data_IF_715135227590
#
_entry.id   IF_715135227590
#
_cell.length_a   1.000
_cell.length_b   1.000
_cell.length_c   1.000
_cell.angle_alpha   90.00
_cell.angle_beta   90.00
_cell.angle_gamma   90.00
#
_symmetry.space_group_name_H-M   'P 1'
#
loop_
_entity.id
_entity.type
_entity.pdbx_description
1 polymer ?
#
# COMPACT_ATOMS: atom_id res chain seq x y z
N UNK A 1 5.55 7.43 -15.86
CA UNK A 1 5.37 7.17 -14.36
C UNK A 1 4.71 6.19 -13.93
N UNK A 2 4.99 4.81 -13.85
CA UNK A 2 4.14 4.42 -13.28
C UNK A 2 3.33 4.88 -11.54
N UNK A 3 2.04 5.54 -11.90
CA UNK A 3 1.80 6.23 -10.73
C UNK A 3 1.56 5.01 -9.67
N UNK A 4 1.31 5.26 -8.30
CA UNK A 4 1.28 4.63 -7.16
C UNK A 4 -0.02 4.56 -7.37
N UNK A 5 -1.54 3.40 -7.58
CA UNK A 5 -2.34 3.41 -7.67
C UNK A 5 -2.68 2.43 -5.85
N UNK A 6 -4.00 2.80 -5.90
CA UNK A 6 -4.65 2.11 -4.73
C UNK A 6 -3.92 0.79 -4.30
N UNK A 7 -4.66 0.15 -5.75
CA UNK A 7 -4.68 -1.36 -5.59
C UNK A 7 -3.11 -2.01 -5.37
N UNK A 8 -2.11 -1.21 -6.02
CA UNK A 8 -0.25 -1.26 -5.86
C UNK A 8 -0.12 -1.26 -4.61
N UNK A 9 -0.84 -0.22 -3.83
CA UNK A 9 -0.44 -0.22 -2.56
C UNK A 9 -0.86 -0.99 -1.57
N UNK A 10 -2.03 -1.78 -1.27
CA UNK A 10 -2.73 -2.41 -1.14
C UNK A 10 -2.35 -3.94 -0.98
N UNK A 11 -1.42 -4.33 -2.03
CA UNK A 11 -0.59 -5.30 -2.74
C UNK A 11 0.82 -5.35 -1.93
N UNK A 12 1.25 -4.18 -1.89
CA UNK A 12 2.58 -3.70 -1.34
C UNK A 12 2.97 -3.67 -0.15
N UNK A 13 1.49 -3.19 1.08
CA UNK A 13 1.32 -3.01 2.85
C UNK A 13 1.94 -3.75 3.42
N UNK A 14 1.45 -5.96 3.04
CA UNK A 14 1.94 -6.85 3.76
C UNK A 14 3.39 -7.09 3.90
N UNK A 15 4.31 -6.49 2.27
CA UNK A 15 5.97 -6.46 2.61
C UNK A 15 6.36 -5.17 3.36
N UNK A 16 5.64 -4.62 4.42
CA UNK A 16 6.62 -3.88 5.43
C UNK A 16 7.02 -4.72 6.42
N UNK A 17 5.62 -5.63 6.80
CA UNK A 17 6.01 -6.09 8.05
C UNK A 17 6.73 -7.66 7.50
N UNK A 18 6.61 -8.20 6.69
CA UNK A 18 7.00 -9.54 6.21
C UNK A 18 8.15 -9.54 4.72
N UNK A 19 9.19 -9.92 5.73
CA UNK A 19 9.91 -9.76 4.17
C UNK A 19 9.79 -10.84 3.23
N UNK A 20 9.16 -11.98 3.57
CA UNK A 20 9.00 -13.24 2.74
C UNK A 20 8.06 -12.86 2.00
N UNK A 21 6.63 -12.05 1.91
CA UNK A 21 6.22 -11.58 1.25
C UNK A 21 6.88 -10.44 -0.26
N UNK A 22 8.12 -10.61 -0.40
CA UNK A 22 9.05 -10.05 -1.39
C UNK A 22 8.94 -10.85 -2.04
N UNK A 23 8.82 -12.53 -2.03
CA UNK A 23 9.31 -13.76 -2.79
C UNK A 23 8.33 -14.38 -3.36
N UNK A 24 6.87 -14.05 -2.25
CA UNK A 24 5.48 -13.88 -2.89
C UNK A 24 4.67 -13.43 -3.89
N UNK A 25 5.22 -12.32 -4.03
CA UNK A 25 4.97 -11.47 -5.28
C UNK A 25 6.07 -11.72 -6.46
N UNK A 26 4.84 -12.71 -7.38
CA UNK A 26 5.25 -12.81 -8.69
C UNK A 26 5.87 -11.54 -9.25
N UNK A 27 7.38 -11.69 -9.63
CA UNK A 27 7.84 -10.96 -10.81
C UNK A 27 7.85 -11.08 -12.50
N UNK A 28 6.59 -10.60 -12.79
CA UNK A 28 6.54 -11.20 -14.56
C UNK A 28 7.83 -10.95 -15.28
N UNK A 29 8.61 -9.78 -14.89
CA UNK A 29 9.49 -9.47 -15.71
C UNK A 29 10.95 -10.06 -15.41
N UNK A 30 11.27 -10.90 -14.32
CA UNK A 30 12.19 -11.24 -14.03
C UNK A 30 12.21 -12.85 -14.20
N UNK A 31 13.37 -13.79 -14.86
CA UNK A 31 13.01 -15.17 -14.62
C UNK A 31 13.05 -15.80 -13.45
N UNK A 32 12.28 -16.84 -12.78
CA UNK A 32 12.50 -17.29 -11.85
C UNK A 32 14.06 -18.21 -11.91
N UNK A 33 14.51 -18.46 -10.71
CA UNK A 33 15.77 -18.55 -10.30
C UNK A 33 16.58 -19.94 -11.34
N UNK A 34 15.42 -20.99 -11.46
CA UNK A 34 15.28 -22.58 -12.17
C UNK A 34 15.34 -22.19 -13.29
N UNK A 35 14.46 -21.05 -14.00
CA UNK A 35 14.63 -20.90 -15.71
C UNK A 35 15.70 -20.23 -16.20
N UNK A 36 15.95 -20.29 -17.20
CA UNK A 36 16.65 -20.59 -18.75
C UNK A 36 16.85 -18.80 -18.77
N UNK A 37 17.83 -18.25 -18.15
CA UNK A 37 17.80 -16.47 -18.14
C UNK A 37 17.31 -16.14 -19.58
N UNK A 38 15.90 -15.54 -19.79
CA UNK A 38 14.89 -14.96 -20.41
C UNK A 38 16.17 -13.82 -20.86
N UNK A 39 15.63 -12.99 -21.86
CA UNK A 39 15.77 -11.53 -22.15
C UNK A 39 14.83 -10.33 -21.11
N UNK A 40 15.71 -10.07 -20.06
CA UNK A 40 14.84 -9.57 -19.05
C UNK A 40 15.21 -7.89 -19.49
N UNK A 41 14.02 -7.40 -19.51
CA UNK A 41 14.33 -5.32 -19.37
C UNK A 41 14.87 -5.34 -17.94
N UNK A 42 16.15 -4.45 -18.03
CA UNK A 42 16.80 -3.95 -16.94
C UNK A 42 16.14 -2.81 -16.46
N UNK A 43 14.84 -2.09 -17.10
CA UNK A 43 15.00 -1.09 -16.51
C UNK A 43 13.14 -1.21 -16.02
N UNK A 44 13.14 -2.68 -15.81
CA UNK A 44 11.82 -3.03 -15.37
C UNK A 44 12.04 -3.73 -14.24
N UNK A 45 13.22 -4.67 -14.25
CA UNK A 45 13.68 -5.63 -13.66
C UNK A 45 13.43 -5.43 -11.81
N UNK A 46 14.05 -4.13 -12.01
CA UNK A 46 14.38 -3.09 -10.72
C UNK A 46 13.37 -2.59 -9.95
N UNK A 47 11.99 -2.45 -10.47
CA UNK A 47 10.63 -1.71 -9.69
C UNK A 47 10.36 -2.47 -8.59
N UNK A 48 10.29 -3.99 -8.78
CA UNK A 48 9.65 -4.39 -7.28
C UNK A 48 10.56 -4.13 -6.20
N UNK A 49 11.37 -3.84 -6.44
CA UNK A 49 12.42 -3.61 -5.59
C UNK A 49 12.12 -2.21 -5.12
N UNK A 50 12.24 -1.28 -5.60
CA UNK A 50 11.99 0.22 -5.95
C UNK A 50 10.49 0.21 -5.11
N UNK A 51 9.49 -0.05 -5.29
CA UNK A 51 8.22 -0.35 -4.40
C UNK A 51 8.24 -0.70 -3.48
N UNK A 52 9.13 -1.93 -3.11
CA UNK A 52 9.18 -2.15 -1.83
C UNK A 52 9.93 -1.15 -0.91
N UNK A 53 11.17 -0.87 -1.35
CA UNK A 53 11.70 0.50 -0.66
C UNK A 53 10.85 1.59 -0.28
N UNK A 54 9.81 1.94 -1.28
CA UNK A 54 9.30 2.99 -1.22
C UNK A 54 8.13 2.37 -0.38
N UNK A 55 7.55 1.75 -0.16
CA UNK A 55 6.39 1.68 0.65
C UNK A 55 7.08 1.70 1.74
N UNK A 56 7.77 0.85 2.44
CA UNK A 56 8.90 0.87 3.59
C UNK A 56 8.70 1.99 4.24
N UNK A 57 9.47 2.99 3.43
CA UNK A 57 9.88 4.49 3.59
C UNK A 57 8.59 5.08 3.62
N UNK A 58 7.35 5.32 2.91
CA UNK A 58 6.33 5.55 2.98
C UNK A 58 5.53 5.32 4.85
N UNK A 59 5.48 3.86 4.70
CA UNK A 59 5.06 3.36 5.95
C UNK A 59 5.63 4.25 7.29
N UNK A 60 6.59 4.74 7.57
CA UNK A 60 7.63 5.46 8.46
C UNK A 60 7.34 7.09 8.03
N UNK A 61 7.26 7.59 7.08
CA UNK A 61 7.46 8.93 7.17
C UNK A 61 6.01 9.77 6.57
N UNK A 62 4.79 8.83 6.04
CA UNK A 62 3.86 9.07 5.61
C UNK A 62 3.02 10.06 7.20
N UNK A 63 2.49 10.70 7.37
CA UNK A 63 1.63 11.52 8.38
C UNK A 63 0.30 10.90 8.52
N UNK A 64 0.20 9.01 8.95
CA UNK A 64 -0.78 8.47 9.41
C UNK A 64 -0.89 9.16 10.90
N UNK A 65 -2.63 8.83 10.75
CA UNK A 65 -2.93 9.16 12.39
C UNK A 65 -2.98 8.06 13.28
N UNK A 66 -2.48 7.96 14.39
CA UNK A 66 -2.66 6.14 15.27
C UNK A 66 -3.78 5.60 14.84
N UNK A 67 -4.90 5.90 14.28
CA UNK A 67 -5.99 5.21 14.08
C UNK A 67 -5.80 4.87 12.65
N UNK A 68 -5.51 5.34 11.81
CA UNK A 68 -5.16 4.95 10.25
C UNK A 68 -3.91 3.93 10.39
N UNK A 69 -3.20 4.17 11.17
CA UNK A 69 -1.42 3.38 11.00
C UNK A 69 -2.24 2.04 11.82
N UNK A 70 -2.43 1.65 13.15
CA UNK A 70 -3.29 0.62 13.11
C UNK A 70 -4.50 -0.10 12.92
N UNK A 71 -5.70 0.81 11.88
CA UNK A 71 -6.15 -0.17 10.67
C UNK A 71 -5.58 -0.85 10.23
N UNK A 72 -4.31 -0.10 9.31
CA UNK A 72 -3.71 -0.70 8.36
C UNK A 72 -3.00 -1.69 8.55
N UNK A 73 -2.48 -1.77 9.98
CA UNK A 73 -1.40 -2.92 10.17
C UNK A 73 -2.50 -4.17 10.72
N UNK A 74 -3.52 -3.87 11.24
CA UNK A 74 -4.57 -4.73 11.63
C UNK A 74 -5.15 -5.68 10.74
N UNK A 75 -5.18 -5.07 9.12
CA UNK A 75 -6.03 -5.42 8.37
C UNK A 75 -5.25 -6.12 7.38
N UNK A 76 -4.00 -5.64 7.53
CA UNK A 76 -2.72 -6.58 6.04
C UNK A 76 -1.63 -6.81 6.95
N UNK A 77 -1.49 -6.48 8.24
CA UNK A 77 -0.04 -7.37 8.36
C UNK A 77 -0.63 -8.95 9.11
N UNK A 78 -2.12 -8.78 10.08
CA UNK A 78 -2.80 -10.06 10.53
C UNK A 78 -3.78 -10.49 9.53
N UNK A 79 -4.12 -9.79 8.55
CA UNK A 79 -5.69 -10.37 7.55
C UNK A 79 -7.03 -10.40 9.01
N UNK A 80 -7.06 -9.14 9.53
CA UNK A 80 -7.61 -9.00 10.25
C UNK A 80 -9.04 -8.75 9.55
N UNK A 81 -10.48 -8.86 9.48
CA UNK A 81 -11.49 -8.61 9.29
C UNK A 81 -12.08 -6.94 9.79
N UNK A 82 -12.31 -6.63 9.21
CA UNK A 82 -12.79 -5.30 9.07
C UNK A 82 -13.97 -5.52 10.84
N UNK A 83 -14.69 -6.47 10.91
CA UNK A 83 -15.67 -6.33 11.99
C UNK A 83 -14.89 -6.46 13.18
N UNK A 84 -13.60 -7.52 13.15
CA UNK A 84 -12.99 -8.13 14.09
C UNK A 84 -11.98 -6.98 14.56
N UNK A 85 -11.52 -5.82 13.77
CA UNK A 85 -10.75 -4.83 13.97
C UNK A 85 -12.25 -3.46 15.17
N UNK A 86 -13.09 -3.97 14.19
CA UNK A 86 -13.71 -2.76 14.94
C UNK A 86 -14.53 -2.76 16.47
N UNK A 87 -14.87 -4.40 16.66
CA UNK A 87 -14.89 -5.18 17.52
C UNK A 87 -13.67 -4.74 18.37
N UNK A 88 -12.63 -4.88 18.33
CA UNK A 88 -11.54 -4.47 18.95
C UNK A 88 -11.07 -3.13 19.59
N UNK A 89 -11.22 -1.69 18.35
CA UNK A 89 -11.38 -0.65 18.83
C UNK A 89 -12.76 0.19 19.65
N UNK A 90 -13.66 -0.99 19.03
CA UNK A 90 -15.02 0.03 19.93
C UNK A 90 -15.66 0.81 18.93
N UNK A 91 -15.38 0.80 17.85
CA UNK A 91 -15.98 1.58 16.75
C UNK A 91 -16.59 0.67 15.77
N UNK A 92 -17.55 1.33 14.74
CA UNK A 92 -18.49 0.83 13.47
C UNK A 92 -17.39 0.46 12.73
N UNK A 93 -17.82 -0.61 11.84
CA UNK A 93 -17.37 -1.39 10.72
C UNK A 93 -17.20 -0.28 9.46
N UNK A 94 -17.70 1.08 9.73
CA UNK A 94 -17.74 2.21 8.99
C UNK A 94 -16.96 2.94 8.90
N UNK A 95 -16.09 3.25 10.68
CA UNK A 95 -15.41 3.77 10.73
C UNK A 95 -13.85 3.16 10.31
N UNK A 96 -14.00 1.60 10.40
CA UNK A 96 -12.59 0.97 10.16
C UNK A 96 -12.46 1.34 8.72
N UNK A 97 -13.64 1.17 7.97
CA UNK A 97 -13.38 1.28 6.11
C UNK A 97 -12.85 2.22 5.79
N UNK A 98 -13.56 3.46 6.62
CA UNK A 98 -12.84 5.31 6.43
C UNK A 98 -11.48 5.52 6.39
N UNK A 99 -11.16 4.48 8.04
CA UNK A 99 -9.59 4.74 8.18
C UNK A 99 -8.90 4.26 7.25
N UNK A 100 -9.31 2.85 6.72
CA UNK A 100 -8.52 2.32 5.64
C UNK A 100 -8.36 3.29 4.09
N UNK A 101 -9.33 3.22 3.83
CA UNK A 101 -9.49 3.92 2.55
C UNK A 101 -8.93 4.94 2.93
N UNK A 102 -9.23 5.94 3.61
CA UNK A 102 -8.05 7.49 4.20
C UNK A 102 -6.30 7.12 4.12
N UNK A 103 -6.18 5.84 4.94
CA UNK A 103 -4.62 5.48 5.14
C UNK A 103 -4.05 5.20 3.77
N UNK A 104 -4.73 4.41 3.27
CA UNK A 104 -4.29 3.90 1.91
C UNK A 104 -4.13 4.91 0.93
N UNK A 105 -4.98 6.25 0.85
CA UNK A 105 -5.16 7.24 0.20
C UNK A 105 -3.74 8.11 -0.06
N UNK A 106 -3.38 8.12 1.85
CA UNK A 106 -2.64 9.09 2.40
C UNK A 106 -0.96 8.77 1.62
N UNK A 107 -0.84 6.95 1.71
CA UNK A 107 -0.12 6.32 1.51
C UNK A 107 0.40 6.27 -0.11
N UNK A 108 -0.40 6.56 -1.03
CA UNK A 108 -0.62 6.68 -2.38
C UNK A 108 -0.48 7.88 -2.49
N UNK A 109 -0.77 9.01 -1.76
CA UNK A 109 -0.38 10.49 -2.59
C UNK A 109 1.21 10.78 -2.02
N UNK A 110 1.68 10.47 -0.74
CA UNK A 110 2.72 10.46 -0.34
C UNK A 110 3.50 10.02 -1.51
N UNK A 111 3.21 8.39 -1.37
CA UNK A 111 4.75 7.62 -3.01
C UNK A 111 4.57 8.38 -4.29
N UNK A 112 3.32 9.40 -4.64
CA UNK A 112 3.19 9.96 -5.87
C UNK A 112 3.85 11.22 -5.83
N UNK A 113 4.28 12.21 -4.35
CA UNK A 113 4.69 13.50 -4.12
C UNK A 113 3.57 14.22 -4.18
N UNK A 114 2.59 13.79 -3.71
CA UNK A 114 0.99 14.84 -4.01
C UNK A 114 0.77 15.07 -2.51
N UNK A 115 -0.26 15.92 -2.94
CA UNK A 115 -1.13 16.01 -1.69
C UNK A 115 -2.20 15.17 -1.52
N UNK A 116 -2.71 14.48 -0.26
CA UNK A 116 -3.66 13.52 -0.26
C UNK A 116 -5.00 14.79 -0.22
N UNK A 117 -6.10 14.33 -1.10
CA UNK A 117 -7.19 14.75 -0.80
C UNK A 117 -8.08 14.19 -0.09
N UNK A 118 -9.04 14.53 0.94
CA UNK A 118 -10.04 13.63 1.13
C UNK A 118 -11.58 13.82 0.37
N UNK A 119 -12.32 12.99 0.53
CA UNK A 119 -13.13 13.59 -0.33
C UNK A 119 -13.94 14.72 -0.50
N UNK A 120 -14.89 15.03 -1.60
CA UNK A 120 -15.48 16.65 -1.88
C UNK A 120 -14.17 17.59 -2.12
N UNK A 121 -13.21 17.75 -1.80
CA UNK A 121 -12.43 19.26 -2.16
C UNK A 121 -11.93 19.13 -3.32
N UNK A 122 -11.87 18.26 -4.27
CA UNK A 122 -11.22 17.72 -5.75
C UNK A 122 -12.93 18.24 -6.99
N UNK A 123 -13.97 18.43 -6.46
CA UNK A 123 -15.18 19.37 -6.96
C UNK A 123 -15.21 20.45 -6.97
N UNK A 124 -14.78 21.02 -6.22
CA UNK A 124 -14.50 22.72 -6.12
C UNK A 124 -13.33 23.34 -7.08
N UNK A 125 -12.79 22.40 -7.92
CA UNK A 125 -11.58 23.07 -8.84
C UNK A 125 -12.21 22.85 -10.76
N UNK A 126 -13.28 22.26 -10.63
CA UNK A 126 -13.69 21.82 -11.62
C UNK A 126 -14.75 22.55 -12.46
N UNK A 127 -14.07 23.82 -13.09
CA UNK A 127 -15.03 24.92 -13.46
C UNK A 127 -16.57 25.42 -13.01
#
# INVERSE_FOLDING_TARGET
MSAYDRRLVEHLLPAVWDAETAYGIRNPQAPDADMPKGTVDPRTAGMLFAHLADIRQAWVTCDLSLGERRALFLRYALDWPDKLIAARDAITDRAVRYRLERGVGKLAAWLNGVDYVDGYESLVGAD
#
